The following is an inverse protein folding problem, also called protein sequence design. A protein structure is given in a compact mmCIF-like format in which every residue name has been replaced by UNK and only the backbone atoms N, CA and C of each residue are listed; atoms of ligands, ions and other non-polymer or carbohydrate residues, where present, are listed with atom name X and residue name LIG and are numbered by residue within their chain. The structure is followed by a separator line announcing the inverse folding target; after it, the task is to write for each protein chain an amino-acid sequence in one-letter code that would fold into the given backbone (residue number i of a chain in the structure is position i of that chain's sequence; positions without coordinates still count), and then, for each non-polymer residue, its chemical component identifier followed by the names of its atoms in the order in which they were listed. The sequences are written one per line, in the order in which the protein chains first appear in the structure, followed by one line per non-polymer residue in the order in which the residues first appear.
data_IF_236550094160
#
_entry.id   IF_236550094160
#
_cell.length_a   1.000
_cell.length_b   1.000
_cell.length_c   1.000
_cell.angle_alpha   90.00
_cell.angle_beta   90.00
_cell.angle_gamma   90.00
#
_symmetry.space_group_name_H-M   'P 1'
#
loop_
_entity.id
_entity.type
_entity.pdbx_description
1 polymer ?
#
# COMPACT_ATOMS: atom_id res chain seq x y z
N UNK A 1 -3.34 65.67 -53.08
CA UNK A 1 -4.45 65.44 -53.12
C UNK A 1 -4.09 63.40 -52.87
N UNK A 2 -4.19 63.75 -51.42
CA UNK A 2 -4.68 62.19 -50.73
C UNK A 2 -5.56 61.97 -50.27
N UNK A 3 -6.04 60.47 -50.34
CA UNK A 3 -6.67 60.05 -49.58
C UNK A 3 -6.75 58.76 -49.70
N UNK A 4 -5.97 57.86 -48.50
CA UNK A 4 -6.36 56.36 -48.26
C UNK A 4 -7.16 55.88 -47.64
N UNK A 5 -7.90 54.73 -47.92
CA UNK A 5 -8.75 53.93 -46.75
C UNK A 5 -8.79 52.86 -46.99
N UNK A 6 -7.50 52.02 -45.88
CA UNK A 6 -7.31 50.42 -45.84
C UNK A 6 -8.79 50.32 -45.27
N UNK A 7 -8.75 48.89 -45.73
CA UNK A 7 -10.39 48.09 -44.77
C UNK A 7 -9.16 47.27 -44.14
N UNK A 8 -10.07 46.96 -42.82
CA UNK A 8 -9.48 45.93 -41.59
C UNK A 8 -9.14 44.56 -41.31
N UNK A 9 -8.50 44.94 -41.14
CA UNK A 9 -8.22 43.00 -40.41
C UNK A 9 -9.69 42.35 -39.51
N UNK A 10 -9.57 41.57 -39.41
CA UNK A 10 -9.58 39.88 -38.37
C UNK A 10 -9.96 38.62 -38.77
N UNK A 11 -8.75 38.40 -38.37
CA UNK A 11 -8.87 36.87 -38.48
C UNK A 11 -8.37 36.67 -36.65
N UNK A 12 -9.60 35.63 -36.82
CA UNK A 12 -10.14 35.37 -35.34
C UNK A 12 -9.30 34.07 -35.10
N UNK A 13 -8.47 34.04 -34.17
CA UNK A 13 -8.06 33.42 -33.83
C UNK A 13 -8.20 32.48 -32.27
N UNK A 14 -9.20 31.51 -32.68
CA UNK A 14 -9.74 30.59 -31.95
C UNK A 14 -8.58 30.24 -30.50
N UNK A 15 -7.98 31.13 -29.99
CA UNK A 15 -7.02 30.12 -28.87
C UNK A 15 -8.06 29.14 -28.27
N UNK A 16 -7.69 27.86 -28.16
CA UNK A 16 -8.10 26.94 -27.39
C UNK A 16 -7.32 26.79 -26.21
N UNK A 17 -7.33 27.41 -25.17
CA UNK A 17 -6.66 27.17 -23.82
C UNK A 17 -7.43 25.89 -23.21
N UNK A 18 -6.42 24.52 -23.41
CA UNK A 18 -6.54 23.68 -22.80
C UNK A 18 -5.97 23.64 -21.66
N UNK A 19 -6.37 23.96 -20.49
CA UNK A 19 -6.38 23.72 -19.51
C UNK A 19 -5.89 22.78 -18.72
N UNK A 20 -4.40 22.62 -19.01
CA UNK A 20 -3.59 20.91 -18.56
C UNK A 20 -4.15 20.91 -16.40
N UNK A 21 -5.70 20.39 -16.40
CA UNK A 21 -5.46 20.32 -15.06
C UNK A 21 -4.42 19.17 -14.43
N UNK A 22 -3.65 19.45 -13.76
CA UNK A 22 -2.70 18.20 -13.16
C UNK A 22 -4.30 17.84 -11.84
N UNK A 23 -4.31 16.61 -12.47
CA UNK A 23 -5.05 16.12 -11.50
C UNK A 23 -4.01 15.31 -10.42
N UNK A 24 -3.64 15.95 -9.22
CA UNK A 24 -2.39 15.82 -8.27
C UNK A 24 -3.35 14.34 -7.86
N UNK A 25 -2.53 13.23 -8.07
CA UNK A 25 -3.00 11.69 -7.26
C UNK A 25 -3.21 12.49 -5.73
N UNK A 26 -3.60 11.13 -5.22
CA UNK A 26 -3.52 11.31 -3.55
C UNK A 26 -2.86 12.00 -3.06
N UNK A 27 -3.51 12.49 -1.86
CA UNK A 27 -2.17 13.12 -1.01
C UNK A 27 -0.84 12.44 -0.28
N UNK A 28 0.01 13.03 0.18
CA UNK A 28 1.25 12.60 0.49
C UNK A 28 1.15 11.67 1.86
N UNK A 29 1.50 10.43 1.89
CA UNK A 29 1.47 9.14 3.08
C UNK A 29 1.47 10.49 4.54
N UNK A 30 2.66 10.98 4.55
CA UNK A 30 3.35 11.50 5.37
C UNK A 30 4.02 13.09 4.61
N UNK A 31 4.18 14.19 5.35
CA UNK A 31 5.17 14.85 5.69
C UNK A 31 5.92 15.76 6.61
N UNK A 32 6.96 16.15 6.09
CA UNK A 32 7.43 16.76 7.41
C UNK A 32 6.85 18.37 7.89
N UNK A 33 7.09 18.89 8.91
CA UNK A 33 6.66 19.60 9.52
C UNK A 33 6.76 21.11 8.54
N UNK A 34 7.13 20.89 7.20
CA UNK A 34 7.03 22.00 6.45
C UNK A 34 5.99 21.99 5.28
N UNK A 35 5.36 20.91 5.81
CA UNK A 35 4.30 20.29 4.80
C UNK A 35 5.36 19.99 3.23
N UNK A 36 6.25 19.13 3.21
CA UNK A 36 7.17 18.61 2.20
C UNK A 36 6.50 16.92 2.16
N UNK A 37 6.27 16.09 1.38
CA UNK A 37 5.89 15.07 1.18
C UNK A 37 7.69 14.49 1.42
N UNK A 38 7.03 13.00 2.34
CA UNK A 38 7.92 12.33 2.68
C UNK A 38 8.17 11.31 0.69
N UNK A 39 9.37 11.00 0.93
CA UNK A 39 9.81 9.89 -0.39
C UNK A 39 10.82 8.94 -0.28
N UNK A 40 10.68 7.82 -0.92
CA UNK A 40 11.73 6.55 -0.85
C UNK A 40 13.07 8.01 -0.92
N UNK A 41 13.87 7.46 -0.13
CA UNK A 41 15.25 8.14 -0.66
C UNK A 41 16.52 6.96 -1.75
N UNK A 42 15.60 5.87 -1.58
CA UNK A 42 16.26 4.73 -2.43
C UNK A 42 15.05 3.85 -3.12
N UNK A 43 15.24 2.96 -3.89
CA UNK A 43 14.55 2.03 -4.81
C UNK A 43 13.99 1.20 -3.58
N UNK A 44 12.79 1.12 -3.50
CA UNK A 44 12.17 -0.25 -2.70
C UNK A 44 12.77 -1.34 -2.75
N UNK A 45 13.32 -2.01 -1.69
CA UNK A 45 13.23 -3.67 -2.25
C UNK A 45 12.62 -3.99 -1.01
N UNK A 46 11.24 -4.77 -1.03
CA UNK A 46 10.69 -5.62 -0.54
C UNK A 46 10.60 -6.81 -0.36
N UNK A 47 10.34 -7.17 1.16
CA UNK A 47 10.36 -8.79 1.21
C UNK A 47 9.31 -9.43 1.60
N UNK A 48 8.53 -10.34 0.96
CA UNK A 48 7.66 -11.16 1.21
C UNK A 48 7.95 -12.41 2.38
N UNK A 49 6.58 -12.33 3.20
CA UNK A 49 6.31 -13.38 4.07
C UNK A 49 6.25 -14.68 3.21
N UNK A 50 6.74 -15.98 3.60
CA UNK A 50 5.95 -17.35 3.09
C UNK A 50 5.20 -17.96 2.88
N UNK A 51 4.29 -17.16 4.11
CA UNK A 51 3.10 -17.56 4.36
C UNK A 51 2.09 -17.43 3.97
N UNK A 52 0.78 -18.04 3.40
CA UNK A 52 -0.48 -17.46 2.98
C UNK A 52 -1.24 -16.81 3.40
N UNK A 53 -2.36 -16.12 2.53
CA UNK A 53 -3.14 -14.97 3.13
C UNK A 53 -4.37 -15.81 3.77
N UNK A 54 -4.66 -16.97 3.04
CA UNK A 54 -5.99 -17.98 3.58
C UNK A 54 -5.27 -19.25 2.97
N UNK A 55 -5.18 -20.29 4.22
CA UNK A 55 -5.24 -21.82 4.11
C UNK A 55 -6.04 -22.39 3.37
N UNK A 56 -5.99 -23.10 2.56
CA UNK A 56 -6.80 -24.06 1.96
C UNK A 56 -7.46 -23.58 0.58
N UNK A 57 -7.39 -22.33 0.41
CA UNK A 57 -7.78 -21.78 -0.56
C UNK A 57 -6.95 -21.29 -1.59
N UNK A 58 -6.59 -21.72 -2.82
CA UNK A 58 -5.80 -21.77 -3.67
C UNK A 58 -5.62 -20.34 -4.09
N UNK A 59 -6.85 -19.46 -4.54
CA UNK A 59 -6.17 -18.17 -4.57
C UNK A 59 -5.67 -17.41 -3.95
N UNK A 60 -5.47 -17.54 -2.54
CA UNK A 60 -4.88 -16.99 -1.71
C UNK A 60 -3.20 -18.09 -0.92
N UNK A 61 -2.82 -19.09 -1.63
CA UNK A 61 -2.21 -19.21 -1.58
C UNK A 61 -1.12 -18.64 -1.76
N UNK A 62 0.58 -18.60 -1.13
CA UNK A 62 1.52 -17.63 -1.40
C UNK A 62 1.75 -17.24 -2.37
N UNK A 63 2.11 -18.08 -3.58
CA UNK A 63 2.37 -18.20 -5.05
C UNK A 63 1.27 -17.06 -5.70
N UNK A 64 0.13 -17.13 -5.31
CA UNK A 64 -1.15 -16.05 -5.81
C UNK A 64 -0.93 -15.34 -4.96
N UNK A 65 -0.94 -15.03 -3.54
CA UNK A 65 -0.58 -13.22 -2.94
C UNK A 65 0.63 -12.73 -3.38
N UNK A 66 1.44 -12.95 -3.70
CA UNK A 66 2.55 -12.80 -4.29
C UNK A 66 2.57 -12.16 -5.80
N UNK A 67 1.70 -12.80 -6.58
CA UNK A 67 1.40 -12.01 -8.07
C UNK A 67 0.80 -11.10 -7.41
N UNK A 68 -0.76 -10.59 -6.82
CA UNK A 68 -1.26 -9.72 -6.35
C UNK A 68 -0.57 -9.03 -6.27
N UNK A 69 0.93 -9.10 -5.08
CA UNK A 69 1.46 -7.79 -4.91
C UNK A 69 2.51 -7.62 -5.93
N UNK A 70 2.77 -7.98 -6.89
CA UNK A 70 3.58 -7.92 -8.06
C UNK A 70 2.96 -7.23 -8.52
N UNK A 71 1.28 -7.61 -9.26
CA UNK A 71 0.06 -6.60 -9.55
C UNK A 71 0.26 -5.03 -9.37
N UNK A 72 -0.26 -5.28 -7.96
CA UNK A 72 -0.14 -3.90 -7.40
C UNK A 72 0.55 -3.07 -8.08
N UNK A 73 2.27 -3.51 -7.05
CA UNK A 73 3.32 -2.52 -7.78
C UNK A 73 3.09 -2.08 -9.47
N UNK A 74 2.99 -3.27 -10.17
CA UNK A 74 3.08 -3.21 -11.56
C UNK A 74 1.48 -1.98 -11.84
N UNK A 75 0.91 -1.80 -11.43
CA UNK A 75 -0.61 -0.96 -11.72
C UNK A 75 -0.04 0.37 -11.13
N UNK A 76 0.47 0.57 -10.08
CA UNK A 76 0.76 1.55 -9.51
C UNK A 76 2.08 2.33 -10.50
N UNK A 77 3.00 1.97 -10.97
CA UNK A 77 4.17 1.95 -11.66
C UNK A 77 3.80 2.10 -13.27
N UNK A 78 3.54 1.09 -13.89
CA UNK A 78 2.73 1.27 -15.24
C UNK A 78 2.16 2.78 -15.41
N UNK A 79 1.24 2.56 -14.97
CA UNK A 79 0.53 4.07 -14.66
C UNK A 79 0.88 5.67 -15.04
N UNK A 80 2.60 5.20 -14.11
CA UNK A 80 3.42 6.58 -13.21
C UNK A 80 4.75 6.59 -14.86
N UNK A 81 4.06 7.49 -16.25
CA UNK A 81 5.39 7.12 -16.89
C UNK A 81 6.06 8.60 -16.63
N UNK A 82 6.37 8.76 -15.71
CA UNK A 82 7.32 9.91 -14.96
C UNK A 82 7.96 9.97 -13.91
N UNK A 83 7.39 8.89 -13.11
CA UNK A 83 8.13 8.82 -11.80
C UNK A 83 9.51 7.98 -11.71
N UNK A 84 11.00 8.52 -11.53
CA UNK A 84 11.96 7.77 -11.36
C UNK A 84 11.93 6.83 -9.86
N UNK A 85 10.82 6.50 -9.58
CA UNK A 85 10.79 5.45 -8.28
C UNK A 85 10.82 4.45 -8.87
N UNK A 86 11.60 3.04 -8.55
CA UNK A 86 11.74 1.87 -8.69
C UNK A 86 11.69 1.05 -7.36
N UNK A 87 10.98 -0.01 -7.72
CA UNK A 87 11.05 -1.31 -6.59
C UNK A 87 11.46 -2.35 -7.58
N UNK A 88 11.64 -3.63 -6.30
CA UNK A 88 12.19 -4.58 -6.63
C UNK A 88 11.61 -5.68 -5.59
N UNK A 89 10.86 -6.81 -5.85
CA UNK A 89 10.96 -8.12 -4.81
C UNK A 89 12.53 -8.87 -4.33
N UNK A 90 12.73 -8.30 -3.14
CA UNK A 90 14.03 -8.88 -2.57
C UNK A 90 14.00 -10.60 -2.21
N UNK A 91 14.74 -10.90 -1.72
CA UNK A 91 14.99 -12.22 -1.40
C UNK A 91 13.91 -12.38 0.00
N UNK A 92 13.37 -13.40 0.33
CA UNK A 92 12.05 -13.55 1.05
C UNK A 92 12.59 -13.61 2.21
N UNK A 93 11.76 -13.28 3.59
CA UNK A 93 12.02 -12.31 4.94
C UNK A 93 12.47 -13.72 5.97
N UNK A 94 13.81 -13.72 6.09
CA UNK A 94 14.45 -14.42 6.39
C UNK A 94 13.86 -15.38 7.61
N UNK A 95 14.56 -16.68 7.73
CA UNK A 95 14.36 -17.32 8.95
C UNK A 95 14.96 -16.72 10.17
N UNK A 96 13.77 -16.35 11.31
CA UNK A 96 14.53 -15.93 12.30
C UNK A 96 15.45 -16.83 12.76
N UNK A 97 16.45 -16.56 13.33
CA UNK A 97 17.68 -16.99 14.10
C UNK A 97 17.53 -18.29 14.70
N UNK A 98 16.35 -18.28 15.04
CA UNK A 98 15.60 -19.39 16.43
C UNK A 98 15.13 -20.71 15.97
N UNK A 99 14.89 -20.47 14.08
CA UNK A 99 14.05 -22.21 13.60
C UNK A 99 13.16 -21.42 13.24
N UNK A 100 12.27 -20.44 13.86
CA UNK A 100 10.88 -19.21 13.73
C UNK A 100 11.10 -18.80 11.75
N UNK A 101 11.25 -19.41 10.62
CA UNK A 101 10.75 -18.71 9.74
C UNK A 101 10.18 -19.41 8.82
N UNK A 102 10.13 -18.41 7.53
CA UNK A 102 9.17 -19.15 6.33
C UNK A 102 7.69 -17.87 6.74
N UNK A 103 7.15 -18.54 7.19
CA UNK A 103 5.89 -17.84 8.02
C UNK A 103 5.83 -16.68 9.09
N UNK A 104 5.20 -16.22 8.36
CA UNK A 104 5.27 -14.76 9.95
C UNK A 104 3.90 -14.78 10.68
N UNK A 105 3.81 -14.87 11.72
CA UNK A 105 2.61 -15.32 12.49
C UNK A 105 2.27 -14.91 13.82
N UNK A 106 1.68 -14.50 15.05
CA UNK A 106 1.45 -13.64 16.07
C UNK A 106 2.42 -14.39 16.95
N UNK A 107 3.29 -15.45 16.46
CA UNK A 107 4.18 -16.13 17.54
C UNK A 107 5.72 -15.14 17.40
N UNK A 108 5.52 -14.28 16.19
CA UNK A 108 6.86 -14.21 15.74
C UNK A 108 6.87 -12.96 15.39
N UNK A 109 6.13 -12.42 14.99
CA UNK A 109 5.91 -11.24 13.83
C UNK A 109 6.44 -9.98 14.70
N UNK A 110 6.97 -9.77 15.98
CA UNK A 110 7.88 -8.82 16.65
C UNK A 110 9.31 -8.58 16.06
N UNK A 111 9.84 -9.96 15.41
CA UNK A 111 10.88 -10.17 14.99
C UNK A 111 11.18 -9.54 13.84
N UNK A 112 10.50 -8.92 13.13
CA UNK A 112 9.99 -7.93 11.91
C UNK A 112 9.85 -6.71 12.26
N UNK A 113 8.63 -6.36 12.97
CA UNK A 113 7.82 -5.31 13.13
C UNK A 113 8.87 -4.42 13.69
N UNK A 114 8.91 -5.06 15.14
CA UNK A 114 10.08 -4.56 16.25
C UNK A 114 11.55 -3.95 15.91
N UNK A 115 12.30 -4.81 14.84
CA UNK A 115 13.45 -4.83 14.54
C UNK A 115 14.05 -3.39 14.08
N UNK A 116 15.22 -3.25 14.40
CA UNK A 116 16.15 -2.29 13.56
C UNK A 116 16.60 -3.12 12.26
N UNK A 117 16.39 -4.24 11.55
CA UNK A 117 16.92 -4.87 10.40
C UNK A 117 16.23 -4.07 9.41
N UNK A 118 17.13 -3.15 8.26
CA UNK A 118 17.29 -2.63 7.09
C UNK A 118 15.88 -3.51 6.23
N UNK A 119 14.51 -4.02 6.38
CA UNK A 119 13.92 -4.39 6.11
C UNK A 119 12.52 -4.06 5.46
N UNK A 120 11.36 -4.30 4.21
CA UNK A 120 11.03 -3.74 3.81
C UNK A 120 9.40 -4.63 3.67
N UNK A 121 9.09 -5.41 5.24
CA UNK A 121 8.45 -6.39 4.85
C UNK A 121 6.87 -6.69 4.52
N UNK A 122 6.76 -7.50 3.84
CA UNK A 122 5.00 -7.86 3.69
C UNK A 122 4.96 -8.91 3.96
N UNK A 123 3.86 -8.98 4.98
CA UNK A 123 3.53 -10.04 5.54
C UNK A 123 1.84 -10.35 5.36
N UNK A 124 1.72 -11.89 5.22
CA UNK A 124 0.33 -12.46 5.05
C UNK A 124 -0.39 -13.38 6.34
N UNK A 125 -0.99 -12.39 7.16
CA UNK A 125 -1.43 -12.81 8.34
C UNK A 125 -2.74 -13.82 8.23
N UNK A 126 -2.53 -14.82 7.90
CA UNK A 126 -3.84 -15.93 7.71
C UNK A 126 -4.71 -15.76 8.41
N UNK A 127 -5.20 -15.65 9.87
CA UNK A 127 -6.36 -15.78 10.92
C UNK A 127 -6.36 -14.94 11.21
N UNK A 128 -5.75 -13.74 11.37
CA UNK A 128 -5.18 -12.22 11.62
C UNK A 128 -5.28 -11.94 13.03
N UNK A 129 -4.64 -13.20 13.91
CA UNK A 129 -3.67 -12.88 14.91
C UNK A 129 -2.73 -12.26 14.98
N UNK A 130 -2.19 -11.39 14.02
CA UNK A 130 -1.23 -10.25 13.90
C UNK A 130 -1.86 -8.98 14.52
N UNK A 131 -3.76 -9.03 13.66
CA UNK A 131 -4.07 -7.82 13.96
C UNK A 131 -4.44 -8.17 15.48
N UNK A 132 -5.22 -8.74 15.75
CA UNK A 132 -5.46 -8.83 17.58
C UNK A 132 -4.31 -8.66 18.50
N UNK A 133 -3.03 -9.07 18.14
CA UNK A 133 -1.99 -9.27 18.85
C UNK A 133 -1.64 -7.40 18.65
N UNK A 134 -2.06 -6.94 17.89
CA UNK A 134 -1.33 -5.36 17.24
C UNK A 134 -2.56 -4.34 18.18
N UNK A 135 -3.63 -4.37 17.75
CA UNK A 135 -4.72 -3.68 17.52
C UNK A 135 -5.33 -3.98 18.70
N UNK A 136 -5.48 -5.13 19.65
CA UNK A 136 -6.49 -5.72 20.28
C UNK A 136 -7.86 -6.52 20.24
N UNK A 137 -8.16 -7.15 20.86
CA UNK A 137 -8.90 -8.65 20.49
C UNK A 137 -9.99 -7.91 20.09
N UNK A 138 -10.39 -8.63 18.60
CA UNK A 138 -11.39 -8.92 17.80
C UNK A 138 -11.18 -7.97 16.46
N UNK A 139 -9.33 -7.10 16.50
CA UNK A 139 -9.38 -6.51 15.65
C UNK A 139 -9.66 -6.84 14.47
N UNK A 140 -9.05 -8.06 14.21
CA UNK A 140 -8.85 -8.90 12.73
C UNK A 140 -10.07 -9.05 11.88
N UNK A 141 -11.67 -8.47 12.57
CA UNK A 141 -12.87 -8.69 12.21
C UNK A 141 -13.52 -6.94 11.41
N UNK A 142 -12.22 -5.76 11.85
CA UNK A 142 -12.54 -4.62 11.73
C UNK A 142 -11.36 -4.44 10.23
N UNK A 143 -10.02 -5.26 10.57
CA UNK A 143 -9.11 -4.83 10.00
C UNK A 143 -8.59 -5.14 8.63
N UNK A 144 -8.36 -5.34 7.44
CA UNK A 144 -7.50 -6.01 6.35
C UNK A 144 -6.89 -5.81 6.45
N UNK A 145 -5.96 -5.00 6.21
CA UNK A 145 -5.09 -4.34 5.97
C UNK A 145 -4.31 -3.28 6.44
N UNK A 146 -2.81 -3.03 6.56
CA UNK A 146 -2.37 -1.61 6.73
C UNK A 146 -0.82 -2.01 5.67
N UNK A 147 -0.29 -0.61 5.15
CA UNK A 147 0.96 -0.48 4.99
C UNK A 147 1.25 0.65 5.04
N UNK A 148 2.23 1.16 5.08
CA UNK A 148 3.10 2.69 4.89
C UNK A 148 4.60 2.75 5.59
N UNK A 149 4.85 3.96 6.03
CA UNK A 149 6.47 3.90 6.49
C UNK A 149 6.01 3.54 7.93
N UNK A 150 7.26 3.04 7.72
CA UNK A 150 8.10 2.61 9.53
C UNK A 150 9.47 3.55 9.77
N UNK A 151 9.77 4.29 9.40
CA UNK A 151 10.55 5.12 9.65
C UNK A 151 11.13 5.74 8.24
N UNK A 152 11.81 7.50 8.69
CA UNK A 152 11.78 8.44 8.02
C UNK A 152 13.12 9.10 8.19
N UNK A 153 13.66 9.91 7.65
CA UNK A 153 14.51 10.58 7.77
C UNK A 153 13.62 12.59 7.57
N UNK A 154 13.33 13.08 8.92
CA UNK A 154 13.04 14.34 8.51
C UNK A 154 13.78 15.50 7.72
N UNK A 155 14.92 15.23 7.82
CA UNK A 155 15.72 16.23 7.20
C UNK A 155 15.87 16.45 6.37
N UNK A 156 15.96 15.27 4.98
CA UNK A 156 15.76 15.06 3.46
C UNK A 156 15.03 15.05 3.54
N UNK A 157 13.65 14.39 3.90
CA UNK A 157 12.16 14.15 3.60
C UNK A 157 12.43 12.53 2.76
N UNK A 158 13.13 11.96 3.57
CA UNK A 158 13.58 10.67 2.81
C UNK A 158 12.42 9.65 3.58
N UNK A 159 12.08 8.47 2.78
CA UNK A 159 11.23 7.41 3.97
C UNK A 159 13.08 6.19 3.82
N UNK A 160 13.08 5.61 4.67
CA UNK A 160 14.13 4.52 5.50
C UNK A 160 13.57 3.38 5.49
N UNK A 161 12.47 3.44 5.76
CA UNK A 161 11.22 1.36 5.76
C UNK A 161 10.14 2.14 5.45
N UNK A 162 9.50 0.36 5.20
CA UNK A 162 8.35 0.70 5.61
C UNK A 162 7.70 -1.06 5.78
N UNK A 163 6.57 -0.89 5.62
CA UNK A 163 5.93 -2.52 5.97
C UNK A 163 4.35 -2.66 5.43
N UNK A 164 3.91 -3.76 5.24
CA UNK A 164 2.60 -3.92 4.62
C UNK A 164 2.13 -5.34 5.89
N UNK A 165 0.64 -5.22 6.14
CA UNK A 165 0.22 -6.55 7.10
C UNK A 165 -1.10 -7.14 6.43
N UNK A 166 -1.53 -8.11 6.15
CA UNK A 166 -2.79 -8.06 5.47
C UNK A 166 -3.37 -9.77 5.92
N UNK A 167 -4.18 -9.40 6.26
CA UNK A 167 -5.01 -10.35 6.97
C UNK A 167 -6.30 -11.34 5.94
N UNK A 168 -5.92 -12.56 6.90
CA UNK A 168 -7.22 -13.91 5.84
C UNK A 168 -8.09 -13.98 6.87
N UNK A 169 -8.68 -13.34 7.92
CA UNK A 169 -9.67 -13.75 8.92
C UNK A 169 -11.04 -13.69 8.44
N UNK A 170 -11.22 -12.29 7.67
CA UNK A 170 -12.36 -12.04 6.68
C UNK A 170 -12.25 -12.64 4.88
N UNK A 171 -11.50 -13.50 4.97
CA UNK A 171 -11.79 -14.10 3.61
C UNK A 171 -12.36 -15.87 3.85
N UNK A 172 -13.49 -15.97 3.22
CA UNK A 172 -14.38 -17.53 3.20
C UNK A 172 -13.28 -18.59 2.97
N UNK A 173 -13.14 -19.45 3.62
CA UNK A 173 -12.47 -20.75 3.32
C UNK A 173 -12.53 -21.61 2.00
N UNK A 174 -12.39 -22.85 1.89
CA UNK A 174 -13.14 -23.28 0.71
C UNK A 174 -14.49 -23.80 0.56
N UNK A 175 -14.77 -23.73 1.46
CA UNK A 175 -15.92 -24.15 1.69
C UNK A 175 -17.13 -22.71 1.86
N UNK A 176 -16.73 -22.03 1.59
CA UNK A 176 -17.58 -20.45 2.14
C UNK A 176 -17.83 -20.05 3.80
N UNK A 177 -17.24 -20.42 4.48
CA UNK A 177 -17.46 -20.22 6.08
C UNK A 177 -16.18 -19.27 6.21
N UNK A 178 -16.79 -17.74 7.15
CA UNK A 178 -15.96 -17.23 7.06
C UNK A 178 -15.29 -17.72 8.84
N UNK A 179 -13.88 -17.31 8.91
CA UNK A 179 -13.42 -16.75 10.84
C UNK A 179 -14.72 -16.44 11.16
N UNK A 180 -14.92 -16.94 12.51
CA UNK A 180 -15.66 -16.36 13.83
C UNK A 180 -14.97 -16.55 15.29
N UNK A 181 -15.32 -15.94 15.92
CA UNK A 181 -14.61 -15.93 17.43
C UNK A 181 -15.72 -15.32 18.53
N UNK A 182 -16.25 -16.49 19.69
CA UNK A 182 -17.20 -15.67 20.70
C UNK A 182 -17.04 -14.09 20.69
N UNK A 183 -18.25 -13.49 21.34
CA UNK A 183 -17.96 -12.56 21.97
C UNK A 183 -16.85 -11.10 21.07
N UNK A 184 -16.63 -12.20 19.40
CA UNK A 184 -16.04 -10.77 18.00
C UNK A 184 -17.26 -11.05 17.71
N UNK A 185 -17.71 -9.49 17.24
CA UNK A 185 -18.86 -9.93 16.32
C UNK A 185 -18.67 -10.07 15.08
N UNK A 186 -18.92 -10.14 13.87
CA UNK A 186 -19.43 -10.60 12.50
C UNK A 186 -17.83 -9.83 12.05
N UNK A 187 -16.94 -10.60 11.02
CA UNK A 187 -16.49 -9.51 10.01
C UNK A 187 -17.26 -8.34 9.04
N UNK A 188 -16.87 -7.37 9.26
CA UNK A 188 -17.38 -5.90 8.48
C UNK A 188 -17.86 -5.93 7.67
N UNK A 189 -16.89 -7.13 6.97
CA UNK A 189 -17.89 -7.14 5.32
C UNK A 189 -16.74 -7.92 5.19
N UNK A 190 -17.27 -9.50 4.55
CA UNK A 190 -16.98 -10.74 3.92
C UNK A 190 -16.45 -10.33 2.26
N UNK A 191 -15.01 -10.51 2.34
CA UNK A 191 -14.09 -10.60 1.04
C UNK A 191 -14.28 -10.94 -0.03
N UNK A 192 -14.99 -10.19 -1.26
CA UNK A 192 -15.08 -10.69 -2.39
C UNK A 192 -13.35 -10.64 -2.93
N UNK A 193 -13.25 -11.83 -3.81
CA UNK A 193 -11.53 -11.71 -4.26
C UNK A 193 -11.10 -10.12 -4.87
N UNK A 194 -12.48 -9.53 -5.73
CA UNK A 194 -11.99 -8.20 -6.26
C UNK A 194 -11.86 -7.47 -5.29
N UNK A 195 -12.27 -7.33 -3.78
CA UNK A 195 -12.10 -6.64 -2.67
C UNK A 195 -10.96 -6.70 -2.10
N UNK A 196 -10.50 -8.05 -1.84
CA UNK A 196 -9.27 -8.39 -1.68
C UNK A 196 -8.15 -8.12 -2.67
N UNK A 197 -7.88 -7.65 -4.02
CA UNK A 197 -7.38 -7.62 -4.40
C UNK A 197 -7.28 -5.78 -4.55
N UNK A 198 -8.83 -5.32 -4.75
CA UNK A 198 -8.50 -3.64 -4.36
C UNK A 198 -8.12 -3.33 -3.32
N UNK A 199 -8.28 -3.93 -2.17
CA UNK A 199 -7.71 -3.82 -0.47
C UNK A 199 -5.98 -3.71 -0.43
N UNK A 200 -5.60 -4.55 -1.43
CA UNK A 200 -3.93 -5.04 -1.32
C UNK A 200 -3.35 -3.79 -2.30
N UNK A 201 -3.93 -3.57 -3.73
CA UNK A 201 -3.89 -2.25 -4.23
C UNK A 201 -3.87 -0.86 -3.42
N UNK A 202 -4.59 -0.61 -2.43
CA UNK A 202 -4.98 0.17 -1.98
C UNK A 202 -3.94 0.46 -0.64
N UNK A 203 -3.86 -0.59 0.09
CA UNK A 203 -2.12 -0.56 1.08
C UNK A 203 -1.07 -0.43 0.40
N UNK A 204 -0.67 -1.15 -1.06
CA UNK A 204 0.84 -0.84 -1.97
C UNK A 204 0.67 0.35 -2.17
N UNK A 205 0.11 1.49 -2.64
CA UNK A 205 -0.47 2.47 -2.74
C UNK A 205 0.42 3.36 -1.49
N UNK A 206 -0.38 3.15 -0.57
CA UNK A 206 0.14 4.01 1.08
C UNK A 206 1.90 3.84 1.01
N UNK A 207 2.41 2.01 1.15
CA UNK A 207 3.77 1.70 1.11
C UNK A 207 4.56 2.44 -0.23
N UNK A 208 3.85 2.95 -1.18
CA UNK A 208 4.60 3.67 -2.36
C UNK A 208 4.13 5.34 -1.86
N UNK A 209 3.85 5.69 -0.85
CA UNK A 209 3.34 7.33 0.13
C UNK A 209 2.55 7.84 -0.85
N UNK A 210 1.32 7.42 -1.31
CA UNK A 210 0.46 7.55 -1.52
C UNK A 210 -1.00 7.79 -0.14
N UNK A 211 -1.63 8.32 0.00
CA UNK A 211 -2.98 8.41 0.80
C UNK A 211 -3.92 9.39 0.91
N UNK A 212 -4.85 9.16 1.38
CA UNK A 212 -6.02 9.83 1.44
C UNK A 212 -5.90 11.58 1.34
N UNK A 213 -6.47 12.58 0.64
CA UNK A 213 -6.34 13.41 1.12
C UNK A 213 -6.33 14.43 2.43
N UNK A 214 -4.99 14.03 2.99
CA UNK A 214 -5.00 15.12 4.49
C UNK A 214 -5.40 16.29 4.80
N UNK A 215 -5.90 16.69 5.51
CA UNK A 215 -6.36 17.80 6.06
C UNK A 215 -5.66 18.12 7.44
N UNK A 216 -4.83 19.28 7.80
CA UNK A 216 -4.81 18.98 8.84
C UNK A 216 -3.28 17.81 9.42
N UNK A 217 -2.25 17.46 9.13
CA UNK A 217 -1.77 16.22 9.10
C UNK A 217 -1.01 17.07 10.51
N UNK A 218 -1.16 17.59 11.31
CA UNK A 218 0.14 18.19 12.89
C UNK A 218 -0.84 17.49 14.08
N UNK A 219 -1.59 16.70 13.85
CA UNK A 219 -2.37 16.26 15.55
C UNK A 219 -1.97 15.45 16.02
#
# INVERSE_FOLDING_TARGET
MGSAIFYRVLLGVCGVFTFLSFVFAGGAHQTTKQGIPYRWGKPLVYQLDAGNLKNGVSAYDHAAVAQLIREAFSIWTGELHSAAFSFSEGEALPLAADGGGGDVNASNFSLYFNSNKELNPIVFDEDGEIFDAMFGECSKFSLFGFAGFEKVNSETAEVLKGRALFSGACIPDALGNILQKSGCGPCSLELSPEQVRMMILHEVGHLLGLDHAQVNPES
#
